data_IF_574191781512
#
_entry.id   IF_574191781512
#
_cell.length_a   1.000
_cell.length_b   1.000
_cell.length_c   1.000
_cell.angle_alpha   90.00
_cell.angle_beta   90.00
_cell.angle_gamma   90.00
#
_symmetry.space_group_name_H-M   'P 1'
#
loop_
_entity.id
_entity.type
_entity.pdbx_description
1 polymer ?
#
# COMPACT_ATOMS: atom_id res chain seq x y z
N UNK A 1 27.32 9.56 16.58
CA UNK A 1 26.02 9.42 16.74
C UNK A 1 25.58 9.60 15.14
N UNK A 2 25.01 8.04 14.64
CA UNK A 2 24.40 8.47 13.23
C UNK A 2 23.06 9.04 13.61
N UNK A 3 22.64 10.25 13.14
CA UNK A 3 21.28 10.81 13.19
C UNK A 3 20.37 9.99 12.68
N UNK A 4 18.99 9.26 12.55
CA UNK A 4 17.97 9.06 12.18
C UNK A 4 18.07 9.65 10.88
N UNK A 5 17.53 8.97 9.85
CA UNK A 5 16.95 10.24 8.64
C UNK A 5 16.02 10.82 9.29
N UNK A 6 15.92 12.18 8.43
CA UNK A 6 14.01 13.19 9.39
C UNK A 6 13.31 12.70 8.32
N UNK A 7 13.40 11.70 7.20
CA UNK A 7 12.40 11.24 6.79
C UNK A 7 12.39 10.04 5.83
N UNK A 8 11.93 9.27 6.50
CA UNK A 8 11.42 7.92 5.42
C UNK A 8 10.46 7.86 4.17
N UNK A 9 11.13 7.23 3.29
CA UNK A 9 10.35 7.22 2.02
C UNK A 9 9.20 5.75 1.91
N UNK A 10 8.23 5.72 1.66
CA UNK A 10 7.47 4.81 1.51
C UNK A 10 8.52 3.62 0.93
N UNK A 11 9.47 3.78 0.12
CA UNK A 11 10.55 2.50 -0.08
C UNK A 11 11.33 2.35 0.94
N UNK A 12 11.69 3.25 1.40
CA UNK A 12 12.72 2.89 2.77
C UNK A 12 12.38 2.23 3.17
N UNK A 13 10.80 2.85 3.96
CA UNK A 13 10.14 2.10 5.03
C UNK A 13 9.87 0.32 4.45
N UNK A 14 9.65 0.22 3.09
CA UNK A 14 9.27 -1.21 2.85
C UNK A 14 10.66 -1.87 2.75
N UNK A 15 11.74 -1.48 2.39
CA UNK A 15 12.44 -2.06 2.75
C UNK A 15 13.16 -2.83 3.74
N UNK A 16 13.16 -1.27 4.74
CA UNK A 16 13.36 -1.86 6.09
C UNK A 16 12.65 -2.82 6.82
N UNK A 17 11.22 -3.09 6.75
CA UNK A 17 10.20 -3.70 7.16
C UNK A 17 10.72 -5.22 6.30
N UNK A 18 10.43 -5.23 4.93
CA UNK A 18 11.22 -6.66 4.69
C UNK A 18 12.30 -7.13 5.42
N UNK A 19 13.47 -6.16 5.63
CA UNK A 19 14.81 -6.91 5.81
C UNK A 19 14.30 -6.74 7.85
N UNK A 20 13.70 -6.10 8.36
CA UNK A 20 13.42 -6.80 9.74
C UNK A 20 12.14 -7.72 9.63
N UNK A 21 12.06 -8.48 8.63
CA UNK A 21 11.46 -9.91 8.35
C UNK A 21 9.60 -9.61 8.96
N UNK A 22 9.50 -8.18 8.93
CA UNK A 22 8.06 -7.90 9.30
C UNK A 22 6.60 -8.87 9.16
N UNK A 23 6.17 -9.35 9.51
CA UNK A 23 4.87 -10.08 9.57
C UNK A 23 4.13 -9.24 8.59
N UNK A 24 3.59 -8.48 8.49
CA UNK A 24 2.92 -7.55 7.15
C UNK A 24 3.30 -7.56 6.01
N UNK A 25 4.50 -7.94 5.64
CA UNK A 25 5.52 -8.12 4.66
C UNK A 25 5.19 -8.93 3.98
N UNK A 26 5.23 -10.33 5.01
CA UNK A 26 5.07 -11.31 4.39
C UNK A 26 3.53 -11.79 4.28
N UNK A 27 2.59 -11.66 5.07
CA UNK A 27 1.33 -11.86 4.77
C UNK A 27 1.12 -10.84 3.72
N UNK A 28 0.96 -10.00 3.02
CA UNK A 28 1.23 -8.76 2.16
C UNK A 28 2.03 -9.64 0.40
N UNK A 29 2.80 -10.22 0.89
CA UNK A 29 3.74 -11.36 -0.09
C UNK A 29 4.39 -9.37 -1.13
N UNK A 30 5.17 -8.82 -0.10
CA UNK A 30 5.91 -7.56 0.10
C UNK A 30 7.20 -7.93 0.41
N UNK A 31 7.89 -9.48 0.71
CA UNK A 31 9.36 -9.88 1.32
C UNK A 31 10.04 -10.17 0.34
N UNK A 32 10.27 -10.37 -1.16
CA UNK A 32 11.34 -10.41 -1.98
C UNK A 32 11.59 -9.21 -3.02
N UNK A 33 13.01 -9.39 -3.66
CA UNK A 33 13.44 -8.59 -4.26
C UNK A 33 12.26 -8.14 -5.34
N UNK A 34 11.87 -8.95 -6.04
CA UNK A 34 10.69 -8.88 -6.89
C UNK A 34 9.35 -7.72 -6.56
N UNK A 35 9.03 -8.67 -6.03
CA UNK A 35 7.48 -7.86 -5.11
C UNK A 35 8.00 -6.85 -4.74
N UNK A 36 8.98 -6.05 -4.35
CA UNK A 36 9.50 -4.62 -3.72
C UNK A 36 10.14 -3.74 -5.25
N UNK A 37 10.11 -4.43 -6.19
CA UNK A 37 10.53 -3.75 -7.54
C UNK A 37 9.04 -3.37 -7.75
N UNK A 38 8.34 -4.27 -7.81
CA UNK A 38 6.55 -4.06 -8.12
C UNK A 38 6.11 -2.90 -8.03
N UNK A 39 6.65 -2.90 -6.37
CA UNK A 39 5.76 -1.96 -5.02
C UNK A 39 6.37 -0.72 -5.59
N UNK A 40 7.47 -0.72 -6.38
CA UNK A 40 8.25 0.78 -6.66
C UNK A 40 7.64 1.17 -8.27
N UNK A 41 7.34 0.41 -9.24
CA UNK A 41 7.46 0.64 -9.96
C UNK A 41 5.44 1.40 -9.81
N UNK A 42 4.87 0.71 -9.15
CA UNK A 42 3.50 1.33 -8.41
C UNK A 42 3.56 3.05 -7.98
N UNK A 43 4.66 3.43 -7.18
CA UNK A 43 4.86 3.73 -6.03
C UNK A 43 5.38 5.30 -7.41
N UNK A 44 6.07 4.57 -8.30
CA UNK A 44 6.40 5.75 -9.41
C UNK A 44 5.19 6.53 -10.15
N UNK A 45 4.15 5.28 -10.49
CA UNK A 45 3.28 5.31 -11.20
C UNK A 45 1.86 6.52 -10.46
N UNK A 46 1.87 6.39 -9.18
CA UNK A 46 1.22 7.03 -8.36
C UNK A 46 1.96 8.63 -8.20
N UNK A 47 2.98 8.48 -8.05
CA UNK A 47 3.94 9.82 -8.19
C UNK A 47 3.66 10.50 -8.94
N UNK A 48 3.93 10.06 -10.21
CA UNK A 48 3.42 10.65 -11.71
C UNK A 48 2.11 11.16 -11.97
N UNK A 49 1.18 10.48 -11.16
CA UNK A 49 -0.36 11.36 -11.64
C UNK A 49 -0.89 12.31 -10.83
N UNK A 50 -1.61 13.09 -11.56
CA UNK A 50 -2.40 14.32 -10.60
C UNK A 50 -3.23 13.79 -9.73
N UNK A 51 -3.33 13.00 -9.54
CA UNK A 51 -4.62 12.39 -8.29
C UNK A 51 -3.57 12.81 -6.90
N UNK A 52 -1.95 12.95 -7.03
CA UNK A 52 -1.01 12.58 -5.75
C UNK A 52 -0.53 13.86 -6.09
N UNK A 53 0.76 13.75 -6.85
CA UNK A 53 1.20 15.04 -6.89
C UNK A 53 2.18 15.50 -8.22
N UNK A 54 1.76 14.84 -9.13
CA UNK A 54 2.45 14.34 -10.81
C UNK A 54 1.63 15.40 -11.93
N UNK A 55 1.85 15.72 -12.88
CA UNK A 55 1.13 16.00 -13.94
C UNK A 55 0.42 15.29 -15.28
N UNK A 56 0.80 14.03 -15.17
CA UNK A 56 0.29 12.85 -16.26
C UNK A 56 -0.53 12.38 -15.49
N UNK A 57 -1.69 12.03 -17.00
CA UNK A 57 -2.73 10.98 -16.79
C UNK A 57 -2.34 9.50 -16.65
N UNK A 58 -3.07 8.93 -15.59
CA UNK A 58 -3.03 7.27 -15.60
C UNK A 58 -3.35 6.50 -15.88
N UNK A 59 -3.63 5.39 -16.60
CA UNK A 59 -4.42 4.80 -17.51
C UNK A 59 -5.69 4.44 -16.54
N UNK A 60 -6.73 3.59 -16.91
CA UNK A 60 -7.36 3.02 -16.10
C UNK A 60 -6.61 1.31 -15.61
N UNK A 61 -5.94 1.15 -15.94
CA UNK A 61 -4.98 -0.25 -16.04
C UNK A 61 -4.09 0.07 -14.98
N UNK A 62 -3.67 0.55 -15.09
CA UNK A 62 -2.27 1.51 -14.18
C UNK A 62 -3.47 1.85 -12.42
N UNK A 63 -4.57 2.55 -12.96
CA UNK A 63 -5.69 2.70 -11.56
C UNK A 63 -5.81 1.22 -10.73
N UNK A 64 -6.17 0.94 -11.97
CA UNK A 64 -6.34 -0.87 -11.32
C UNK A 64 -5.74 -1.52 -10.61
N UNK A 65 -4.30 -1.44 -10.84
CA UNK A 65 -3.12 -1.68 -10.30
C UNK A 65 -2.96 -1.87 -9.34
N UNK A 66 -3.06 -0.33 -9.03
CA UNK A 66 -3.34 0.46 -7.77
C UNK A 66 -4.01 0.14 -6.64
N UNK A 67 -4.94 0.01 -7.26
CA UNK A 67 -6.42 -0.30 -6.04
C UNK A 67 -6.14 -1.64 -5.78
N UNK A 68 -5.73 -2.32 -6.66
CA UNK A 68 -5.62 -3.94 -6.01
C UNK A 68 -4.43 -4.16 -5.33
N UNK A 69 -3.14 -3.27 -5.35
CA UNK A 69 -2.39 -3.25 -4.51
C UNK A 69 -2.66 -2.41 -3.04
N UNK A 70 -3.23 -2.12 -3.14
CA UNK A 70 -3.55 -0.98 -1.88
C UNK A 70 -4.70 -1.48 -1.06
N UNK A 71 -5.84 -2.25 -1.59
CA UNK A 71 -6.35 -3.11 -1.13
C UNK A 71 -6.20 -4.73 -0.61
N UNK A 72 -5.35 -5.04 -1.21
CA UNK A 72 -4.11 -6.64 -1.08
C UNK A 72 -3.28 -6.03 0.36
N UNK A 73 -2.78 -4.51 0.25
CA UNK A 73 -1.74 -4.86 1.96
C UNK A 73 -2.97 -4.74 2.74
N UNK A 74 -3.95 -3.35 2.52
CA UNK A 74 -5.07 -3.19 3.76
C UNK A 74 -5.74 -4.63 3.98
N UNK A 75 -6.02 -5.27 3.37
CA UNK A 75 -6.33 -6.77 3.66
C UNK A 75 -5.62 -7.46 4.88
N UNK A 76 -4.36 -7.77 3.77
CA UNK A 76 -3.23 -8.45 4.73
C UNK A 76 -3.64 -7.68 6.24
N UNK A 77 -2.83 -6.14 6.11
CA UNK A 77 -3.11 -5.60 7.79
C UNK A 77 -4.30 -5.92 8.30
N UNK A 78 -5.21 -5.61 8.13
CA UNK A 78 -6.90 -5.59 8.51
C UNK A 78 -6.83 -7.42 9.24
N UNK A 79 -6.28 -8.62 8.63
CA UNK A 79 -6.46 -9.68 9.44
C UNK A 79 -5.10 -9.96 10.38
N UNK A 80 -4.35 -9.08 9.94
CA UNK A 80 -3.20 -9.23 11.14
C UNK A 80 -4.25 -8.70 12.33
N UNK A 81 -4.21 -7.67 12.48
CA UNK A 81 -4.57 -6.51 13.28
C UNK A 81 -5.74 -6.77 13.84
N UNK A 82 -7.26 -7.53 13.30
CA UNK A 82 -8.07 -7.79 13.33
C UNK A 82 -9.11 -9.08 12.91
N UNK A 83 -8.62 -10.31 13.32
CA UNK A 83 -8.79 -11.50 12.78
C UNK A 83 -9.72 -11.96 12.50
N UNK A 84 -10.36 -11.44 13.91
CA UNK A 84 -12.09 -12.01 14.30
C UNK A 84 -12.99 -10.84 13.41
N UNK A 85 -12.79 -9.66 12.71
CA UNK A 85 -13.63 -8.38 12.17
C UNK A 85 -13.40 -8.74 10.30
N UNK A 86 -14.66 -8.48 9.72
CA UNK A 86 -14.81 -8.20 8.22
C UNK A 86 -14.78 -6.45 7.66
N UNK A 87 -13.66 -6.92 7.41
CA UNK A 87 -12.73 -5.21 6.92
C UNK A 87 -13.81 -4.72 5.80
N UNK A 88 -14.60 -5.77 5.03
CA UNK A 88 -15.65 -5.20 3.76
C UNK A 88 -16.81 -4.62 4.54
N UNK A 89 -17.22 -5.76 5.97
CA UNK A 89 -18.56 -4.88 6.33
C UNK A 89 -17.73 -3.61 7.06
N UNK A 90 -16.89 -3.37 7.49
CA UNK A 90 -16.44 -2.19 8.23
C UNK A 90 -16.41 -1.20 6.79
N UNK A 91 -16.12 -1.44 6.00
CA UNK A 91 -15.77 -0.36 4.98
C UNK A 91 -16.86 -0.14 4.11
N UNK A 92 -18.03 -1.16 4.35
CA UNK A 92 -20.05 -1.16 4.28
C UNK A 92 -20.20 0.13 5.33
N UNK A 93 -20.35 -0.20 6.57
CA UNK A 93 -20.89 0.98 7.57
C UNK A 93 -19.89 2.39 7.42
N UNK A 94 -19.00 2.66 6.80
CA UNK A 94 -18.06 4.17 7.36
C UNK A 94 -18.87 4.61 5.30
N UNK A 95 -19.20 4.31 4.73
CA UNK A 95 -19.81 4.14 3.23
C UNK A 95 -20.85 5.48 3.99
N UNK A 96 -20.65 6.56 3.65
CA UNK A 96 -21.58 8.02 3.95
C UNK A 96 -22.29 8.15 2.73
N UNK A 97 -22.03 7.52 1.47
CA UNK A 97 -23.04 7.57 0.39
C UNK A 97 -24.12 6.86 0.03
N UNK A 98 -24.46 5.81 0.99
CA UNK A 98 -25.47 5.04 0.71
C UNK A 98 -27.00 5.37 0.19
N UNK A 99 -27.38 6.38 0.82
CA UNK A 99 -28.46 6.98 1.32
C UNK A 99 -28.62 8.58 0.22
N UNK A 100 -28.19 9.16 -0.89
CA UNK A 100 -28.34 10.15 -2.10
C UNK A 100 -28.75 9.93 -3.35
#
# INVERSE_FOLDING_TARGET
>A
MKALPHRISLMDAAVLLCALEDQLMREAHLHSAESLGNLRRLTEIRNRSVLAHGYQSISHQESAELEKRAKHILNSYWRLTYPDQNLEQRIEQLRFLKNL
#
